data_IF_640580936664
#
_entry.id   IF_640580936664
#
_cell.length_a   1.000
_cell.length_b   1.000
_cell.length_c   1.000
_cell.angle_alpha   90.00
_cell.angle_beta   90.00
_cell.angle_gamma   90.00
#
_symmetry.space_group_name_H-M   'P 1'
#
loop_
_entity.id
_entity.type
_entity.pdbx_description
1 polymer ?
#
# COMPACT_ATOMS: atom_id res chain seq x y z
N UNK A 1 -45.26 14.65 -28.74
CA UNK A 1 -43.91 13.45 -28.91
C UNK A 1 -42.36 14.35 -28.90
N UNK A 2 -41.97 14.94 -30.16
CA UNK A 2 -40.42 15.76 -29.83
C UNK A 2 -40.56 16.00 -29.03
N UNK A 3 -41.35 17.41 -28.48
CA UNK A 3 -41.08 17.86 -27.24
C UNK A 3 -40.29 17.21 -25.88
N UNK A 4 -40.84 15.96 -25.63
CA UNK A 4 -41.52 14.96 -24.79
C UNK A 4 -39.84 14.33 -24.57
N UNK A 5 -39.55 14.08 -26.46
CA UNK A 5 -38.24 13.05 -26.20
C UNK A 5 -37.10 14.20 -25.87
N UNK A 6 -37.21 15.37 -26.53
CA UNK A 6 -36.15 16.66 -26.18
C UNK A 6 -36.28 16.74 -24.44
N UNK A 7 -37.85 16.68 -23.51
CA UNK A 7 -37.09 16.95 -22.38
C UNK A 7 -36.86 15.69 -21.81
N UNK A 8 -36.77 14.39 -22.20
CA UNK A 8 -36.06 13.16 -21.87
C UNK A 8 -34.63 12.57 -22.37
N UNK A 9 -34.84 13.46 -23.35
CA UNK A 9 -32.97 13.19 -23.23
C UNK A 9 -32.02 14.05 -22.60
N UNK A 10 -32.80 15.55 -22.22
CA UNK A 10 -32.18 16.75 -21.92
C UNK A 10 -31.72 16.33 -19.79
N UNK A 11 -33.13 15.36 -19.62
CA UNK A 11 -32.91 14.97 -17.72
C UNK A 11 -32.06 13.61 -18.21
N UNK A 12 -31.70 12.88 -18.96
CA UNK A 12 -30.89 11.37 -19.05
C UNK A 12 -29.47 12.46 -19.00
N UNK A 13 -28.75 13.46 -19.81
CA UNK A 13 -27.57 13.96 -20.23
C UNK A 13 -27.58 14.48 -18.45
N UNK A 14 -28.36 15.22 -18.02
CA UNK A 14 -28.06 16.01 -16.48
C UNK A 14 -27.76 15.06 -15.75
N UNK A 15 -28.44 14.17 -15.58
CA UNK A 15 -28.28 12.81 -14.76
C UNK A 15 -27.03 11.95 -15.04
N UNK A 16 -26.68 11.98 -16.21
CA UNK A 16 -25.33 11.59 -16.69
C UNK A 16 -24.06 12.49 -16.16
N UNK A 17 -24.24 14.06 -16.12
CA UNK A 17 -23.29 14.81 -16.12
C UNK A 17 -23.26 14.34 -14.62
N UNK A 18 -24.33 14.48 -13.76
CA UNK A 18 -24.38 15.06 -12.34
C UNK A 18 -23.94 13.57 -11.61
N UNK A 19 -23.59 12.42 -12.38
CA UNK A 19 -23.71 11.39 -11.98
C UNK A 19 -21.14 11.09 -12.15
N UNK A 20 -21.57 11.88 -13.09
CA UNK A 20 -19.95 11.97 -13.67
C UNK A 20 -19.00 12.80 -12.84
N UNK A 21 -19.91 13.98 -12.35
CA UNK A 21 -19.15 14.82 -11.35
C UNK A 21 -19.02 14.61 -9.92
N UNK A 22 -20.18 13.84 -9.48
CA UNK A 22 -19.92 13.24 -8.08
C UNK A 22 -18.88 11.86 -8.72
N UNK A 23 -18.85 11.18 -8.99
CA UNK A 23 -17.34 10.26 -9.51
C UNK A 23 -15.78 11.07 -9.32
N UNK A 24 -16.36 11.94 -10.34
CA UNK A 24 -14.51 12.85 -10.10
C UNK A 24 -14.20 13.62 -8.79
N UNK A 25 -15.58 13.93 -8.19
CA UNK A 25 -15.16 14.30 -6.73
C UNK A 25 -14.72 13.24 -5.69
N UNK A 26 -15.49 11.70 -6.06
CA UNK A 26 -15.28 10.85 -5.06
C UNK A 26 -13.88 10.72 -5.33
N UNK A 27 -13.22 10.38 -6.63
CA UNK A 27 -11.61 10.34 -7.14
C UNK A 27 -10.81 10.86 -6.18
N UNK A 28 -11.06 12.55 -6.41
CA UNK A 28 -10.37 14.07 -5.83
C UNK A 28 -10.51 13.82 -3.80
N UNK A 29 -10.86 13.07 -3.25
CA UNK A 29 -11.69 12.76 -2.05
C UNK A 29 -10.43 11.95 -1.97
N UNK A 30 -10.79 10.83 -2.31
CA UNK A 30 -10.06 9.53 -2.26
C UNK A 30 -8.31 9.85 -2.56
N UNK A 31 -8.51 10.08 -3.62
CA UNK A 31 -6.69 10.90 -3.65
C UNK A 31 -5.99 11.66 -2.37
N UNK A 32 -6.47 12.90 -2.18
CA UNK A 32 -6.87 13.37 -1.16
C UNK A 32 -6.20 12.63 0.51
N UNK A 33 -7.04 11.67 0.45
CA UNK A 33 -7.32 10.96 1.73
C UNK A 33 -6.17 10.51 1.86
N UNK A 34 -5.38 9.56 0.83
CA UNK A 34 -4.38 9.04 0.68
C UNK A 34 -3.54 9.99 1.24
N UNK A 35 -3.16 11.19 0.38
CA UNK A 35 -1.82 11.57 0.56
C UNK A 35 -1.12 12.23 -0.42
N UNK A 36 -0.58 13.56 -0.90
CA UNK A 36 -0.46 13.97 -2.37
C UNK A 36 0.82 14.25 -2.37
N UNK A 37 1.54 14.11 -0.70
CA UNK A 37 3.47 14.77 -0.55
C UNK A 37 3.86 13.58 0.01
N UNK A 38 4.99 13.13 -0.54
CA UNK A 38 5.94 12.40 0.27
C UNK A 38 7.12 13.13 0.41
N UNK A 39 8.04 12.55 1.79
CA UNK A 39 9.22 12.31 2.51
C UNK A 39 10.17 10.73 2.32
N UNK A 40 11.09 11.20 1.86
CA UNK A 40 11.95 9.62 1.39
C UNK A 40 13.59 9.76 1.85
N UNK A 41 14.22 9.19 2.53
CA UNK A 41 15.68 8.79 2.43
C UNK A 41 15.81 7.25 2.43
N UNK A 42 17.32 7.49 1.82
CA UNK A 42 18.44 6.11 1.80
C UNK A 42 17.80 5.48 0.80
N UNK A 43 16.99 5.69 -0.31
CA UNK A 43 16.32 5.07 -1.66
C UNK A 43 17.31 5.22 -2.93
N UNK A 44 17.66 4.21 -3.38
CA UNK A 44 18.90 3.98 -4.72
C UNK A 44 18.92 4.80 -5.90
N UNK A 45 16.93 5.32 -5.59
CA UNK A 45 17.38 6.82 -7.33
C UNK A 45 15.74 7.49 -6.97
N UNK A 46 16.81 8.67 -5.52
CA UNK A 46 15.84 9.74 -5.53
C UNK A 46 14.97 10.45 -6.11
N UNK A 47 15.96 10.91 -7.55
CA UNK A 47 15.13 11.39 -8.46
C UNK A 47 14.09 10.51 -9.42
N UNK A 48 14.08 9.49 -9.41
CA UNK A 48 13.01 8.68 -10.15
C UNK A 48 11.64 8.72 -9.37
N UNK A 49 12.27 8.59 -7.69
CA UNK A 49 11.25 8.77 -6.65
C UNK A 49 10.63 10.00 -7.27
N UNK A 50 10.96 11.00 -6.68
CA UNK A 50 11.04 12.39 -7.56
C UNK A 50 9.36 12.65 -8.29
N UNK A 51 10.00 11.98 -9.76
CA UNK A 51 9.43 11.76 -10.90
C UNK A 51 8.30 11.11 -10.99
N UNK A 52 8.39 9.88 -10.43
CA UNK A 52 7.19 8.32 -10.15
C UNK A 52 5.82 9.02 -9.11
N UNK A 53 6.27 9.81 -7.96
CA UNK A 53 5.57 9.78 -6.94
C UNK A 53 4.31 10.81 -7.52
N UNK A 54 3.16 10.83 -7.08
CA UNK A 54 2.16 11.83 -7.59
C UNK A 54 1.09 11.63 -6.64
N UNK A 55 -0.26 12.29 -7.01
CA UNK A 55 -1.54 12.06 -6.43
C UNK A 55 -2.35 10.52 -6.52
N UNK A 56 -1.66 10.47 -8.27
CA UNK A 56 -2.16 9.00 -9.31
C UNK A 56 -2.06 7.98 -8.54
N UNK A 57 -0.71 7.63 -7.75
CA UNK A 57 0.14 6.95 -7.03
C UNK A 57 -1.56 6.32 -5.87
N UNK A 58 -1.41 5.08 -6.73
CA UNK A 58 -2.47 4.06 -5.32
C UNK A 58 -1.50 3.51 -4.27
N UNK A 59 -0.58 2.63 -4.78
CA UNK A 59 0.06 1.95 -4.32
C UNK A 59 1.39 1.92 -3.86
N UNK A 60 2.24 2.08 -2.88
CA UNK A 60 4.06 2.18 -2.92
C UNK A 60 3.94 0.77 -2.65
N UNK A 61 5.33 0.54 -2.63
CA UNK A 61 6.55 -0.32 -2.42
C UNK A 61 7.68 -0.36 -1.86
N UNK A 62 8.40 -0.72 -1.05
CA UNK A 62 9.67 -0.90 -0.45
C UNK A 62 10.55 -1.95 -0.37
N UNK A 63 11.93 -2.08 -1.06
CA UNK A 63 12.09 -3.70 -0.46
C UNK A 63 14.17 -3.31 -1.00
N UNK A 64 14.55 -3.71 0.02
CA UNK A 64 15.93 -3.16 0.06
C UNK A 64 15.97 -1.52 -0.30
N UNK A 65 16.60 -1.20 -1.11
CA UNK A 65 16.82 0.51 -1.62
C UNK A 65 16.06 0.99 -2.66
N UNK A 66 14.84 0.03 -3.27
CA UNK A 66 14.09 0.08 -4.43
C UNK A 66 12.92 0.21 -3.79
N UNK A 67 12.17 1.49 -4.90
CA UNK A 67 10.65 1.51 -4.77
C UNK A 67 9.75 1.21 -5.96
N UNK A 68 8.63 1.00 -5.67
CA UNK A 68 7.49 0.63 -6.79
C UNK A 68 6.41 1.45 -6.53
N UNK A 69 5.90 1.63 -7.35
CA UNK A 69 4.39 2.59 -7.83
C UNK A 69 3.51 2.11 -8.14
N UNK A 70 2.41 1.91 -7.83
CA UNK A 70 1.19 1.41 -8.24
C UNK A 70 0.03 2.60 -9.17
N UNK A 71 0.31 3.00 -9.75
CA UNK A 71 -1.05 4.04 -10.00
C UNK A 71 -2.24 3.63 -10.70
N UNK A 72 -3.31 4.19 -10.26
CA UNK A 72 -4.92 4.32 -10.48
C UNK A 72 -5.26 3.70 -12.15
N UNK A 73 -4.98 3.77 -12.84
CA UNK A 73 -4.94 2.80 -13.80
C UNK A 73 -4.25 1.40 -14.02
N UNK A 74 -3.49 1.02 -13.01
CA UNK A 74 -2.95 0.02 -12.89
C UNK A 74 -1.69 -0.14 -13.70
N UNK A 75 -0.65 0.71 -14.01
CA UNK A 75 0.59 0.99 -14.82
C UNK A 75 1.30 0.92 -13.25
N UNK A 76 2.65 0.62 -13.86
CA UNK A 76 3.30 1.00 -12.36
C UNK A 76 4.84 1.20 -12.76
N UNK A 77 5.43 1.74 -11.96
CA UNK A 77 6.62 2.18 -11.87
C UNK A 77 7.55 2.10 -10.80
N UNK A 78 9.00 1.78 -11.09
CA UNK A 78 10.10 1.53 -10.23
C UNK A 78 11.02 2.40 -10.26
N UNK A 79 12.11 2.05 -9.06
CA UNK A 79 13.60 2.67 -9.10
C UNK A 79 14.16 1.32 -9.45
N UNK A 80 15.71 1.11 -9.74
CA UNK A 80 16.36 -0.10 -9.51
C UNK A 80 15.99 -0.61 -8.39
N UNK A 81 16.30 -1.87 -8.12
CA UNK A 81 16.33 -2.55 -6.91
C UNK A 81 15.22 -4.00 -6.95
N UNK A 82 13.79 -4.03 -7.72
CA UNK A 82 12.85 -4.85 -7.79
C UNK A 82 13.53 -6.17 -7.39
N UNK A 83 13.06 -7.09 -6.81
CA UNK A 83 13.15 -8.65 -6.85
C UNK A 83 13.19 -9.10 -8.06
N UNK A 84 13.73 -10.26 -8.61
CA UNK A 84 13.71 -10.78 -9.46
C UNK A 84 12.26 -11.14 -10.10
N UNK A 85 11.77 -12.29 -9.12
CA UNK A 85 10.50 -12.61 -9.34
C UNK A 85 9.34 -11.58 -9.52
N UNK A 86 9.27 -10.52 -8.60
CA UNK A 86 8.18 -9.54 -8.38
C UNK A 86 8.46 -8.73 -10.10
N UNK A 87 9.81 -8.38 -10.51
CA UNK A 87 9.92 -8.09 -11.94
C UNK A 87 9.43 -8.91 -12.77
N UNK A 88 9.70 -9.93 -13.39
CA UNK A 88 8.89 -11.34 -14.13
C UNK A 88 7.49 -11.18 -14.10
N UNK A 89 7.00 -11.08 -12.96
CA UNK A 89 5.51 -11.09 -12.89
C UNK A 89 4.84 -10.05 -13.33
N UNK A 90 5.35 -8.67 -13.64
CA UNK A 90 5.22 -7.51 -13.93
C UNK A 90 5.15 -7.42 -15.37
N UNK A 91 6.46 -7.53 -15.89
CA UNK A 91 6.80 -6.98 -17.47
C UNK A 91 6.56 -7.98 -18.16
N UNK A 92 6.12 -9.58 -17.54
CA UNK A 92 5.86 -10.90 -18.66
C UNK A 92 4.23 -10.89 -18.76
N UNK A 93 3.41 -9.55 -18.30
CA UNK A 93 1.92 -10.12 -18.76
C UNK A 93 1.36 -9.67 -19.91
N UNK A 94 0.80 -10.63 -20.79
CA UNK A 94 -0.07 -10.29 -21.99
C UNK A 94 -0.84 -8.83 -21.83
N UNK A 95 -0.71 -8.90 -23.16
CA UNK A 95 -1.95 -7.15 -22.85
C UNK A 95 -3.54 -7.76 -22.90
N UNK A 96 -4.11 -7.30 -21.34
CA UNK A 96 -5.45 -7.64 -21.41
C UNK A 96 -5.60 -8.48 -20.08
N UNK A 97 -3.96 -9.04 -19.34
CA UNK A 97 -4.15 -9.58 -18.51
C UNK A 97 -4.56 -8.20 -16.94
N UNK A 98 -4.94 -8.74 -16.20
CA UNK A 98 -5.33 -7.83 -15.01
C UNK A 98 -4.20 -7.26 -14.25
N UNK A 99 -4.30 -5.82 -14.37
CA UNK A 99 -3.17 -4.84 -14.15
C UNK A 99 -3.15 -5.27 -12.45
N UNK A 100 -1.53 -5.33 -11.67
CA UNK A 100 -1.53 -5.03 -10.12
C UNK A 100 -2.78 -3.92 -9.45
N UNK A 101 -2.91 -4.26 -8.41
CA UNK A 101 -3.72 -3.33 -8.02
C UNK A 101 -2.81 -3.29 -6.57
N UNK A 102 -2.28 -4.01 -5.97
CA UNK A 102 -1.55 -3.76 -4.60
C UNK A 102 -0.07 -4.77 -4.75
N UNK A 103 0.61 -3.97 -4.33
CA UNK A 103 2.41 -4.89 -4.13
C UNK A 103 2.74 -3.92 -2.54
N UNK A 104 3.18 -5.30 -2.10
CA UNK A 104 4.15 -4.98 -1.12
C UNK A 104 5.78 -5.78 -1.15
N UNK A 105 6.44 -5.20 -1.05
CA UNK A 105 7.98 -5.86 -1.13
C UNK A 105 8.50 -6.04 0.70
N UNK A 106 9.61 -6.74 0.65
CA UNK A 106 10.67 -6.74 1.81
C UNK A 106 12.14 -7.01 1.26
N UNK A 107 12.82 -6.99 2.33
CA UNK A 107 14.08 -7.45 1.82
C UNK A 107 14.21 -8.85 1.73
N UNK A 108 15.39 -9.87 1.14
CA UNK A 108 16.06 -10.68 0.71
C UNK A 108 14.85 -11.26 -0.75
N UNK A 109 14.49 -9.77 -1.66
CA UNK A 109 13.57 -10.24 -2.88
C UNK A 109 12.45 -10.66 -2.34
N UNK A 110 11.88 -10.73 -1.18
CA UNK A 110 10.64 -11.37 -0.98
C UNK A 110 9.46 -10.25 -1.41
N UNK A 111 8.35 -10.95 -1.86
CA UNK A 111 7.08 -9.65 -2.56
C UNK A 111 5.75 -10.15 -2.18
N UNK A 112 4.99 -9.40 -2.31
CA UNK A 112 3.29 -9.76 -2.58
C UNK A 112 2.91 -8.79 -3.58
N UNK A 113 2.07 -9.47 -4.15
CA UNK A 113 1.25 -8.78 -5.35
C UNK A 113 -0.01 -9.28 -5.94
N UNK A 114 -1.07 -8.22 -5.59
CA UNK A 114 -2.72 -8.92 -6.04
C UNK A 114 -2.42 -7.72 -7.55
N UNK A 115 -3.70 -8.27 -7.97
CA UNK A 115 -4.24 -8.33 -9.36
C UNK A 115 -5.29 -7.59 -9.36
N UNK A 116 -5.88 -6.92 -9.90
CA UNK A 116 -7.48 -6.39 -9.75
C UNK A 116 -8.54 -7.19 -10.23
N UNK A 117 -8.43 -8.45 -10.76
CA UNK A 117 -9.22 -9.61 -10.38
C UNK A 117 -9.06 -10.39 -9.33
N UNK A 118 -8.72 -10.24 -8.45
CA UNK A 118 -8.15 -10.81 -6.34
C UNK A 118 -7.11 -11.87 -6.86
N UNK A 119 -6.59 -12.32 -7.98
CA UNK A 119 -5.57 -13.10 -8.24
C UNK A 119 -4.44 -12.40 -7.28
N UNK A 120 -3.21 -13.17 -7.07
CA UNK A 120 -2.51 -12.95 -6.41
C UNK A 120 -1.10 -14.26 -6.52
N UNK A 121 0.23 -13.58 -6.21
CA UNK A 121 1.68 -13.74 -6.51
C UNK A 121 2.67 -13.55 -5.30
N UNK A 122 3.41 -13.96 -4.45
CA UNK A 122 4.36 -13.90 -3.66
C UNK A 122 5.89 -14.56 -3.75
N UNK A 123 6.56 -14.01 -2.99
CA UNK A 123 7.55 -14.89 -2.69
C UNK A 123 8.19 -14.59 -1.28
N UNK A 124 7.98 -15.48 -0.23
CA UNK A 124 7.90 -15.19 1.16
C UNK A 124 8.07 -16.48 2.09
N UNK A 125 7.64 -16.27 2.81
CA UNK A 125 7.77 -17.37 4.59
C UNK A 125 7.07 -18.52 4.04
N UNK A 126 7.12 -19.71 4.05
CA UNK A 126 6.20 -20.91 3.96
C UNK A 126 5.11 -20.72 4.70
N UNK A 127 5.19 -20.35 6.22
CA UNK A 127 3.72 -19.84 7.06
C UNK A 127 2.97 -19.30 6.40
N UNK A 128 3.54 -17.87 6.15
CA UNK A 128 3.03 -16.78 5.32
C UNK A 128 1.82 -17.65 3.59
N UNK A 129 2.82 -18.08 3.02
CA UNK A 129 1.97 -18.96 1.55
C UNK A 129 1.00 -19.66 2.65
N UNK A 130 0.79 -20.83 3.31
CA UNK A 130 -0.04 -21.85 4.24
C UNK A 130 -1.38 -20.52 4.38
N UNK A 131 -0.84 -19.76 5.32
CA UNK A 131 -2.17 -18.83 5.65
C UNK A 131 -2.61 -18.55 4.28
N UNK A 132 -2.21 -17.75 3.32
CA UNK A 132 -2.65 -16.85 2.07
C UNK A 132 -3.03 -18.13 1.32
N UNK A 133 -2.79 -19.41 1.03
CA UNK A 133 -3.64 -20.57 0.43
C UNK A 133 -4.72 -20.97 1.15
N UNK A 134 -4.81 -21.28 2.40
CA UNK A 134 -5.92 -21.58 3.02
C UNK A 134 -7.44 -20.49 3.42
N UNK A 135 -7.19 -19.19 3.42
CA UNK A 135 -7.95 -18.34 3.78
C UNK A 135 -8.82 -17.96 2.28
N UNK A 136 -9.67 -17.90 3.06
CA UNK A 136 -11.12 -17.01 2.24
C UNK A 136 -11.06 -15.83 2.08
N UNK A 137 -10.78 -14.80 3.03
CA UNK A 137 -10.75 -13.88 3.24
C UNK A 137 -10.18 -12.59 2.26
N UNK A 138 -10.44 -11.74 1.82
CA UNK A 138 -9.53 -10.84 0.91
C UNK A 138 -8.49 -10.34 1.46
N UNK A 139 -7.12 -10.10 1.01
CA UNK A 139 -6.01 -9.32 2.04
C UNK A 139 -5.99 -8.59 1.63
N UNK A 140 -5.78 -7.12 2.70
CA UNK A 140 -6.05 -5.82 2.35
C UNK A 140 -4.49 -5.20 2.76
N UNK A 141 -3.46 -6.09 3.44
CA UNK A 141 -2.11 -5.27 3.71
C UNK A 141 -1.43 -6.30 3.90
N UNK A 142 -0.10 -6.55 3.28
CA UNK A 142 1.35 -7.03 3.66
C UNK A 142 2.09 -6.36 4.16
N UNK A 143 2.88 -7.10 5.09
CA UNK A 143 4.46 -6.55 5.57
C UNK A 143 5.25 -7.56 5.98
N UNK A 144 6.52 -7.07 5.49
CA UNK A 144 7.70 -7.51 5.57
C UNK A 144 8.76 -6.95 6.53
N UNK A 145 9.01 -7.73 7.50
CA UNK A 145 9.72 -7.56 8.93
C UNK A 145 11.57 -8.02 8.75
N UNK A 146 12.41 -7.91 9.16
CA UNK A 146 13.79 -8.41 9.57
C UNK A 146 14.15 -9.39 9.33
N UNK A 147 13.60 -10.95 9.47
CA UNK A 147 13.87 -11.88 9.67
C UNK A 147 13.26 -12.34 7.87
N UNK A 148 13.83 -13.45 7.70
CA UNK A 148 12.69 -13.68 6.09
C UNK A 148 11.80 -14.55 6.73
N UNK A 149 11.14 -14.93 7.82
CA UNK A 149 10.07 -15.65 8.30
C UNK A 149 9.08 -14.51 9.29
N UNK A 150 9.47 -12.94 9.18
CA UNK A 150 9.21 -11.66 9.60
C UNK A 150 7.61 -11.38 8.64
N UNK A 151 6.36 -11.76 9.02
CA UNK A 151 5.94 -11.11 8.49
C UNK A 151 4.14 -10.49 8.86
N UNK A 152 3.53 -9.68 7.97
CA UNK A 152 1.88 -9.31 9.03
C UNK A 152 1.36 -9.34 8.01
N UNK A 153 -0.11 -10.02 7.72
CA UNK A 153 -1.54 -9.99 7.07
C UNK A 153 -2.63 -9.46 7.65
N UNK A 154 -2.57 -8.03 6.78
CA UNK A 154 -4.46 -7.32 7.14
C UNK A 154 -5.42 -7.94 6.03
N UNK A 155 -6.51 -8.64 7.07
CA UNK A 155 -7.51 -8.90 6.29
C UNK A 155 -8.28 -7.92 5.53
N UNK A 156 -9.38 -7.50 4.89
CA UNK A 156 -10.18 -6.77 4.24
C UNK A 156 -11.42 -6.34 5.73
N UNK A 157 -11.74 -7.61 6.46
CA UNK A 157 -12.45 -7.59 7.62
C UNK A 157 -11.84 -7.12 9.10
N UNK A 158 -10.93 -6.77 8.68
CA UNK A 158 -9.79 -6.33 9.89
C UNK A 158 -9.05 -7.27 10.61
N UNK A 159 -9.16 -8.65 10.15
CA UNK A 159 -8.29 -9.47 11.00
C UNK A 159 -7.16 -9.83 10.37
N UNK A 160 -6.37 -10.44 11.55
CA UNK A 160 -5.11 -10.50 10.93
C UNK A 160 -4.18 -11.26 11.15
N UNK A 161 -3.15 -12.21 10.44
CA UNK A 161 -1.90 -13.17 10.96
C UNK A 161 -0.77 -12.18 10.70
N UNK A 162 0.06 -13.20 11.64
CA UNK A 162 1.60 -12.85 11.39
C UNK A 162 2.51 -13.99 12.05
N UNK A 163 3.52 -13.04 11.57
CA UNK A 163 5.00 -14.54 12.16
C UNK A 163 5.98 -13.63 12.28
N UNK A 164 6.74 -14.10 13.52
CA UNK A 164 8.07 -13.09 14.47
C UNK A 164 8.26 -11.59 13.98
N UNK A 165 6.83 -11.12 14.42
CA UNK A 165 6.81 -9.52 14.35
C UNK A 165 7.63 -8.84 16.01
N UNK A 166 7.83 -7.44 15.71
CA UNK A 166 8.71 -7.20 16.81
C UNK A 166 7.50 -7.18 18.01
N UNK A 167 8.36 -6.80 19.17
CA UNK A 167 7.87 -7.54 20.43
C UNK A 167 6.85 -6.11 21.03
N UNK A 168 7.25 -4.91 20.69
CA UNK A 168 6.54 -3.68 21.20
C UNK A 168 5.27 -3.72 20.10
N UNK A 169 5.75 -4.47 19.11
CA UNK A 169 4.39 -4.24 18.27
C UNK A 169 3.19 -5.18 18.58
N UNK A 170 3.65 -6.61 18.75
CA UNK A 170 3.02 -7.91 19.45
C UNK A 170 2.38 -7.14 20.70
N UNK A 171 3.10 -6.59 21.89
CA UNK A 171 2.50 -6.00 23.19
C UNK A 171 1.32 -5.00 22.86
N UNK A 172 1.58 -4.29 21.79
CA UNK A 172 0.87 -2.62 21.15
C UNK A 172 -0.70 -3.59 20.37
N UNK A 173 -0.51 -4.44 20.01
CA UNK A 173 -1.56 -5.09 19.25
C UNK A 173 -2.78 -5.37 20.65
N UNK A 174 -1.80 -6.19 20.88
CA UNK A 174 -2.31 -6.61 22.71
C UNK A 174 -3.60 -6.07 23.58
N UNK A 175 -2.58 -4.95 23.42
CA UNK A 175 -2.75 -3.64 24.79
C UNK A 175 -4.59 -2.94 24.46
N UNK A 176 -4.38 -2.51 22.98
CA UNK A 176 -5.48 -2.11 22.07
C UNK A 176 -6.98 -2.36 21.46
N UNK A 177 -7.09 -3.90 21.86
CA UNK A 177 -7.94 -4.84 20.97
C UNK A 177 -8.49 -3.95 19.69
N UNK A 178 -7.64 -4.01 19.32
CA UNK A 178 -6.93 -3.11 17.85
C UNK A 178 -8.36 -4.62 16.85
N UNK A 179 -8.51 -5.33 16.77
CA UNK A 179 -9.19 -6.89 16.21
C UNK A 179 -9.61 -6.05 15.04
N UNK A 180 -11.29 -5.64 15.08
CA UNK A 180 -11.82 -5.09 13.49
C UNK A 180 -11.30 -3.95 12.85
N UNK A 181 -10.25 -2.99 13.50
CA UNK A 181 -9.99 -1.75 12.93
C UNK A 181 -8.78 -1.57 12.09
N UNK A 182 -8.20 -2.82 12.28
CA UNK A 182 -6.66 -2.80 11.63
C UNK A 182 -6.71 -2.67 10.20
N UNK A 183 -6.32 -1.57 9.52
CA UNK A 183 -6.37 -1.07 8.08
C UNK A 183 -4.99 -1.62 7.29
N UNK A 184 -4.14 -1.46 8.29
CA UNK A 184 -2.61 -1.27 7.53
C UNK A 184 -1.25 -1.17 8.87
N UNK A 185 -0.48 -2.19 8.51
CA UNK A 185 0.93 -2.56 8.82
C UNK A 185 1.90 -2.45 7.86
N UNK A 186 3.16 -1.70 8.72
CA UNK A 186 4.53 -1.56 7.50
C UNK A 186 5.42 -2.31 8.54
N UNK A 187 5.91 -2.58 8.01
CA UNK A 187 7.02 -3.85 8.97
C UNK A 187 8.58 -3.33 8.28
N UNK A 188 9.71 -2.84 8.88
CA UNK A 188 10.74 -2.82 8.65
C UNK A 188 12.13 -3.70 8.99
N UNK A 189 13.26 -3.42 8.06
CA UNK A 189 14.37 -4.59 8.09
C UNK A 189 14.57 -4.05 9.58
N UNK A 190 15.12 -3.09 10.57
CA UNK A 190 15.63 -3.11 11.34
C UNK A 190 14.66 -2.67 13.36
N UNK A 191 13.26 -3.69 12.50
CA UNK A 191 12.90 -3.51 13.78
C UNK A 191 11.51 -2.67 13.62
N UNK A 192 12.07 -1.29 12.92
CA UNK A 192 10.46 -0.51 12.60
C UNK A 192 9.85 -1.32 12.31
N UNK A 193 8.49 0.05 12.94
CA UNK A 193 7.12 -0.81 12.40
C UNK A 193 6.21 0.52 12.29
N UNK A 194 4.79 0.64 11.67
CA UNK A 194 3.96 1.25 11.34
C UNK A 194 2.62 0.60 11.80
N UNK A 195 1.72 0.73 12.17
CA UNK A 195 0.08 0.43 12.21
C UNK A 195 -0.91 1.64 12.30
N UNK A 196 -1.68 1.17 11.59
CA UNK A 196 -2.71 2.24 11.20
C UNK A 196 -4.38 1.67 11.10
N UNK A 197 -5.28 2.62 12.08
CA UNK A 197 -6.28 1.71 12.12
C UNK A 197 -7.29 2.64 11.35
N UNK A 198 -8.54 2.13 10.81
CA UNK A 198 -9.99 2.76 10.69
C UNK A 198 -10.41 4.20 10.73
N UNK A 199 -9.95 4.51 11.63
CA UNK A 199 -10.60 5.62 12.67
C UNK A 199 -9.55 6.71 12.03
N UNK A 200 -7.82 6.54 11.49
CA UNK A 200 -7.16 7.03 10.91
C UNK A 200 -5.98 7.23 12.81
N UNK A 201 -6.02 6.74 13.72
CA UNK A 201 -4.99 6.52 14.75
C UNK A 201 -3.86 5.72 14.00
N UNK A 202 -2.91 6.22 14.59
CA UNK A 202 -1.56 5.52 14.19
C UNK A 202 -0.36 5.76 15.40
N UNK A 203 0.15 4.30 15.22
CA UNK A 203 1.67 4.10 16.15
C UNK A 203 2.25 3.74 15.33
N UNK A 204 3.74 3.64 15.74
CA UNK A 204 5.21 3.22 15.43
C UNK A 204 6.01 3.03 16.48
N UNK A 205 6.86 2.35 15.98
CA UNK A 205 8.03 2.07 17.25
C UNK A 205 9.67 1.67 16.30
N UNK A 206 10.31 1.12 17.30
CA UNK A 206 11.48 0.75 16.23
C UNK A 206 12.36 1.87 14.81
N UNK A 207 11.95 3.05 15.39
CA UNK A 207 12.66 4.21 14.36
C UNK A 207 13.67 4.11 14.43
N UNK A 208 14.53 4.52 13.14
CA UNK A 208 15.85 4.81 13.38
C UNK A 208 15.46 6.49 13.15
N UNK A 209 16.71 7.58 14.19
CA UNK A 209 16.45 8.43 14.62
C UNK A 209 15.98 9.60 13.40
N UNK A 210 16.95 9.78 11.97
CA UNK A 210 16.53 10.00 10.62
C UNK A 210 14.59 10.06 10.65
N UNK A 211 14.49 8.69 10.41
CA UNK A 211 13.02 8.78 10.11
C UNK A 211 11.85 9.20 11.72
N UNK A 212 12.58 8.91 12.45
CA UNK A 212 12.23 9.66 13.82
C UNK A 212 11.55 10.94 13.52
N UNK A 213 12.89 11.56 13.50
CA UNK A 213 12.34 13.13 13.25
C UNK A 213 11.72 13.17 12.05
N UNK A 214 11.42 12.82 10.66
CA UNK A 214 10.73 13.06 9.90
C UNK A 214 9.14 12.81 10.19
N UNK A 215 8.72 11.68 10.91
CA UNK A 215 7.87 11.21 11.48
C UNK A 215 7.16 12.01 12.22
N UNK A 216 7.63 12.64 13.46
CA UNK A 216 7.60 13.65 14.32
C UNK A 216 6.86 14.66 13.50
N UNK A 217 8.00 15.24 12.53
CA UNK A 217 7.71 16.39 11.80
C UNK A 217 6.16 16.37 11.03
N UNK A 218 5.62 15.17 10.52
CA UNK A 218 4.87 14.79 9.72
C UNK A 218 3.79 14.75 10.45
N UNK A 219 3.94 14.27 11.76
CA UNK A 219 2.52 12.69 12.66
C UNK A 219 1.16 13.04 12.29
N UNK A 220 0.48 14.36 12.14
CA UNK A 220 -0.66 14.68 12.04
C UNK A 220 -1.30 14.32 10.33
N UNK A 221 -0.77 14.41 9.74
CA UNK A 221 -0.88 14.54 8.31
C UNK A 221 -0.49 13.13 7.05
N UNK A 222 0.29 12.09 8.70
CA UNK A 222 1.29 11.07 7.79
C UNK A 222 -0.13 10.22 7.43
N UNK A 223 -0.05 9.41 6.42
CA UNK A 223 -1.34 8.52 5.40
C UNK A 223 -0.40 7.14 5.29
N UNK A 224 0.51 6.80 5.10
CA UNK A 224 1.38 6.08 5.39
C UNK A 224 2.59 6.26 5.15
N UNK A 225 3.33 5.14 5.47
CA UNK A 225 5.30 4.72 5.51
C UNK A 225 5.41 3.37 5.42
N UNK A 226 6.61 3.67 4.93
CA UNK A 226 7.15 1.77 4.07
C UNK A 226 8.53 2.12 4.88
N UNK A 227 9.43 0.85 4.61
CA UNK A 227 10.75 1.05 5.48
C UNK A 227 11.42 0.23 4.16
N UNK A 228 12.83 0.49 4.60
CA UNK A 228 13.57 -0.22 3.45
C UNK A 228 14.69 -0.91 3.83
N UNK A 229 15.37 -1.57 3.34
CA UNK A 229 17.21 -1.58 3.76
C UNK A 229 17.78 -0.26 4.43
N UNK A 230 18.47 -0.48 5.03
CA UNK A 230 19.89 0.49 5.34
C UNK A 230 19.19 2.08 5.66
N UNK A 231 18.11 1.97 6.75
CA UNK A 231 17.47 3.14 6.67
C UNK A 231 16.69 3.73 5.43
N UNK A 232 16.52 3.15 4.37
CA UNK A 232 15.59 3.51 3.41
C UNK A 232 14.39 3.87 3.99
N UNK A 233 13.42 4.55 3.58
CA UNK A 233 12.24 5.34 4.52
C UNK A 233 11.58 5.97 2.99
N UNK A 234 10.06 6.16 3.02
CA UNK A 234 9.09 6.47 2.55
C UNK A 234 7.54 6.77 2.96
N UNK A 235 7.51 8.03 3.05
CA UNK A 235 6.24 8.61 4.36
C UNK A 235 5.62 9.33 3.62
N UNK A 236 4.49 8.96 3.23
CA UNK A 236 3.05 9.79 2.39
C UNK A 236 2.24 10.15 3.47
N UNK A 237 2.12 11.52 3.22
CA UNK A 237 1.33 12.81 3.71
C UNK A 237 0.58 13.51 2.96
N UNK A 238 -0.82 14.19 4.02
CA UNK A 238 -1.07 15.13 2.95
C UNK A 238 -0.60 16.78 3.22
#
# INVERSE_FOLDING_TARGET
>A
RRKREAEEEEERARREAEEEERRKRAEIDERTARGTRAKWGGLAEPGSVKNLFGSRVACVALGGTGALFVFENGEYGSTAGLPMGLHQRLGGRPGGDPPPDYVAMGSRGRYYVRFADGASAWDGPRRMGEELRTTDRRVATVAFGALFDSYFIVYADGWWNCGNIPRDLDEKIKAETIGPDLVAVSLGPNGEWMMKTRDNKMWWGGLLPTVSATVLEHKDTITGTWFGDNGSYLIRHR
#
